data_IF_804775796787
#
_entry.id   IF_804775796787
#
_cell.length_a   1.000
_cell.length_b   1.000
_cell.length_c   1.000
_cell.angle_alpha   90.00
_cell.angle_beta   90.00
_cell.angle_gamma   90.00
#
_symmetry.space_group_name_H-M   'P 1'
#
loop_
_entity.id
_entity.type
_entity.pdbx_description
1 polymer ?
#
# COMPACT_ATOMS: atom_id res chain seq x y z
N UNK A 1 3.37 -8.96 -5.10
CA UNK A 1 3.47 -10.66 -5.00
C UNK A 1 3.94 -11.34 -6.66
N UNK A 2 3.54 -10.85 -7.23
CA UNK A 2 4.76 -11.61 -8.53
C UNK A 2 5.86 -11.30 -8.71
N UNK A 3 6.40 -9.89 -7.91
CA UNK A 3 7.72 -9.58 -7.93
C UNK A 3 8.97 -10.48 -7.40
N UNK A 4 8.21 -10.98 -5.72
CA UNK A 4 8.83 -11.02 -4.43
C UNK A 4 8.54 -12.84 -4.83
N UNK A 5 7.29 -13.24 -4.55
CA UNK A 5 7.13 -14.81 -4.77
C UNK A 5 6.02 -14.86 -5.59
N UNK A 6 6.09 -15.21 -6.62
CA UNK A 6 5.67 -15.35 -7.99
C UNK A 6 5.77 -16.82 -7.80
N UNK A 7 5.97 -17.99 -7.29
CA UNK A 7 5.46 -19.48 -7.10
C UNK A 7 4.13 -19.61 -6.35
N UNK A 8 3.88 -18.49 -5.58
CA UNK A 8 2.66 -18.11 -4.47
C UNK A 8 1.37 -17.61 -5.45
N UNK A 9 1.83 -16.93 -6.72
CA UNK A 9 0.65 -16.58 -7.81
C UNK A 9 -0.10 -17.36 -8.61
N UNK A 10 -1.16 -17.61 -8.79
CA UNK A 10 -1.92 -18.26 -9.43
C UNK A 10 -2.45 -17.53 -10.66
N UNK A 11 -1.26 -17.12 -11.83
CA UNK A 11 -2.15 -16.04 -13.33
C UNK A 11 -2.66 -16.61 -13.95
N UNK A 12 -2.64 -18.20 -14.31
CA UNK A 12 -3.48 -18.32 -15.08
C UNK A 12 -4.78 -18.91 -14.47
N UNK A 13 -5.42 -19.04 -13.44
CA UNK A 13 -6.77 -18.49 -12.14
C UNK A 13 -6.74 -17.02 -12.25
N UNK A 14 -6.55 -16.07 -12.84
CA UNK A 14 -6.72 -14.45 -12.38
C UNK A 14 -7.81 -14.39 -13.51
N UNK A 15 -9.04 -13.81 -12.76
CA UNK A 15 -10.29 -13.69 -13.53
C UNK A 15 -10.16 -12.06 -12.91
N UNK A 16 -10.31 -11.20 -14.09
CA UNK A 16 -10.56 -9.89 -14.10
C UNK A 16 -11.93 -9.23 -13.82
N UNK A 17 -12.57 -8.32 -12.66
CA UNK A 17 -13.54 -7.74 -12.65
C UNK A 17 -13.53 -6.37 -12.38
N UNK A 18 -14.07 -5.61 -13.45
CA UNK A 18 -14.63 -4.14 -12.79
C UNK A 18 -15.86 -3.81 -12.72
N UNK A 19 -16.54 -3.86 -10.98
CA UNK A 19 -18.09 -3.97 -11.24
C UNK A 19 -18.18 -2.53 -11.44
N UNK A 20 -19.25 -2.33 -12.05
CA UNK A 20 -19.87 -1.22 -12.23
C UNK A 20 -20.88 -0.64 -10.71
N UNK A 21 -19.86 -0.37 -9.70
CA UNK A 21 -20.67 -0.20 -8.39
C UNK A 21 -19.85 1.19 -8.10
N UNK A 22 -20.77 2.00 -6.93
CA UNK A 22 -20.10 3.03 -6.85
C UNK A 22 -19.20 2.82 -5.17
N UNK A 23 -18.50 3.76 -4.59
CA UNK A 23 -17.61 2.88 -3.35
C UNK A 23 -18.40 2.92 -2.44
N UNK A 24 -19.80 3.05 -2.42
CA UNK A 24 -20.42 3.74 -1.55
C UNK A 24 -21.48 2.26 -0.63
N UNK A 25 -21.31 1.36 -2.12
CA UNK A 25 -22.22 0.15 -2.02
C UNK A 25 -21.15 -0.72 -1.27
N UNK A 26 -19.75 -0.90 -1.38
CA UNK A 26 -19.17 -2.16 -0.94
C UNK A 26 -19.60 -2.40 0.57
N UNK A 27 -19.83 -2.11 1.50
CA UNK A 27 -19.76 -2.02 2.64
C UNK A 27 -21.71 -2.80 2.67
N UNK A 28 -22.74 -2.33 1.43
CA UNK A 28 -24.10 -2.39 2.01
C UNK A 28 -24.49 -3.60 0.87
N UNK A 29 -23.96 -4.16 0.26
CA UNK A 29 -24.41 -5.69 -0.70
C UNK A 29 -22.87 -6.51 -0.84
N UNK A 30 -22.71 -7.73 -0.37
CA UNK A 30 -22.06 -9.18 -0.09
C UNK A 30 -21.16 -8.94 -1.35
N UNK A 31 -19.82 -9.22 -0.81
CA UNK A 31 -18.65 -9.39 -2.27
C UNK A 31 -18.60 -10.34 -3.30
N UNK A 32 -19.59 -10.98 -3.25
CA UNK A 32 -19.74 -12.55 -4.26
C UNK A 32 -21.01 -11.81 -5.41
N UNK A 33 -21.81 -10.62 -4.73
CA UNK A 33 -22.69 -10.25 -5.86
C UNK A 33 -22.01 -9.18 -6.92
N UNK A 34 -20.46 -8.73 -7.03
CA UNK A 34 -20.30 -7.73 -7.67
C UNK A 34 -19.09 -8.52 -8.17
N UNK A 35 -17.85 -9.15 -7.64
CA UNK A 35 -16.98 -9.33 -7.68
C UNK A 35 -17.05 -11.35 -7.42
N UNK A 36 -17.17 -11.84 -8.64
CA UNK A 36 -17.36 -13.53 -8.79
C UNK A 36 -16.28 -14.30 -8.23
N UNK A 37 -15.07 -14.03 -8.31
CA UNK A 37 -13.42 -14.34 -7.98
C UNK A 37 -13.20 -13.61 -6.77
N UNK A 38 -13.86 -12.52 -6.03
CA UNK A 38 -13.41 -11.74 -5.18
C UNK A 38 -12.48 -10.63 -5.46
N UNK A 39 -11.73 -10.58 -6.76
CA UNK A 39 -10.86 -9.72 -7.92
C UNK A 39 -11.46 -8.74 -7.92
N UNK A 40 -11.23 -7.44 -7.54
CA UNK A 40 -11.61 -6.35 -7.92
C UNK A 40 -9.89 -5.69 -8.40
N UNK A 41 -10.71 -5.14 -10.35
CA UNK A 41 -9.72 -5.02 -11.32
C UNK A 41 -9.53 -6.03 -12.12
N UNK A 42 -8.15 -5.63 -12.77
CA UNK A 42 -7.72 -6.38 -14.35
C UNK A 42 -6.24 -7.10 -13.47
N UNK A 43 -5.95 -7.83 -12.65
CA UNK A 43 -4.93 -9.29 -12.16
C UNK A 43 -4.21 -9.70 -13.39
N UNK A 44 -4.91 -9.88 -14.51
CA UNK A 44 -4.65 -10.41 -15.46
C UNK A 44 -3.33 -10.04 -16.14
N UNK A 45 -3.21 -8.77 -16.38
CA UNK A 45 -2.52 -7.35 -16.27
C UNK A 45 -1.29 -7.06 -15.32
N UNK A 46 -0.90 -8.04 -15.00
CA UNK A 46 -0.09 -7.70 -13.74
C UNK A 46 1.59 -8.16 -14.44
N UNK A 47 2.36 -7.69 -14.64
CA UNK A 47 3.53 -8.12 -14.33
C UNK A 47 5.14 -8.22 -13.70
N UNK A 48 5.55 -8.83 -13.48
CA UNK A 48 6.96 -8.76 -12.92
C UNK A 48 7.53 -7.31 -12.57
N UNK A 49 7.73 -6.66 -13.46
CA UNK A 49 8.42 -5.53 -14.13
C UNK A 49 7.68 -4.52 -13.14
N UNK A 50 6.37 -3.90 -13.43
CA UNK A 50 5.60 -3.14 -12.82
C UNK A 50 5.33 -3.83 -11.23
N UNK A 51 5.72 -4.94 -10.94
CA UNK A 51 5.74 -5.18 -9.46
C UNK A 51 7.25 -4.72 -8.85
N UNK A 52 8.69 -5.06 -9.64
CA UNK A 52 9.56 -4.62 -9.42
C UNK A 52 9.72 -3.15 -9.21
N UNK A 53 8.89 -2.09 -9.68
CA UNK A 53 8.97 -0.89 -9.57
C UNK A 53 8.16 -0.51 -8.53
N UNK A 54 6.63 -0.89 -8.38
CA UNK A 54 6.18 -0.11 -7.33
C UNK A 54 6.52 -0.29 -5.66
N UNK A 55 7.14 -1.36 -5.97
CA UNK A 55 7.77 -2.26 -4.34
C UNK A 55 8.56 -1.32 -4.19
N UNK A 56 9.94 -1.31 -4.84
CA UNK A 56 10.78 0.02 -4.82
C UNK A 56 10.70 1.27 -4.64
N UNK A 57 9.50 1.94 -4.77
CA UNK A 57 8.69 3.25 -4.35
C UNK A 57 8.09 2.84 -3.47
N UNK A 58 7.33 1.89 -2.74
CA UNK A 58 6.62 1.66 -1.52
C UNK A 58 7.71 1.50 -0.31
N UNK A 59 8.84 1.30 -0.93
CA UNK A 59 9.77 0.97 0.33
C UNK A 59 10.89 2.04 0.13
N UNK A 60 11.18 2.96 -0.67
CA UNK A 60 12.35 4.37 -0.40
C UNK A 60 11.42 4.82 -0.20
N UNK A 61 10.27 5.42 -0.34
CA UNK A 61 10.31 6.79 0.10
C UNK A 61 9.83 6.96 1.40
N UNK A 62 8.62 5.15 1.80
CA UNK A 62 8.74 5.23 3.53
C UNK A 62 9.84 5.59 4.19
N UNK A 63 11.32 4.60 3.78
CA UNK A 63 12.15 4.51 4.58
C UNK A 63 12.78 5.72 4.53
N UNK A 64 13.18 7.09 3.49
CA UNK A 64 13.57 8.23 4.06
C UNK A 64 12.48 8.87 4.45
N UNK A 65 11.33 8.94 4.60
CA UNK A 65 10.60 9.56 5.82
C UNK A 65 10.85 9.07 6.99
N UNK A 66 10.93 8.16 7.39
CA UNK A 66 11.40 7.48 8.99
C UNK A 66 12.75 7.63 9.12
N UNK A 67 13.47 8.02 8.55
CA UNK A 67 15.34 8.47 8.71
C UNK A 67 14.90 9.83 8.96
N UNK A 68 14.74 10.72 7.66
CA UNK A 68 14.42 12.49 8.24
C UNK A 68 13.59 12.24 9.34
N UNK A 69 12.45 11.72 9.82
CA UNK A 69 11.95 11.61 11.47
C UNK A 69 12.72 11.55 12.14
N UNK A 70 13.49 10.56 12.16
CA UNK A 70 14.30 10.40 12.96
C UNK A 70 15.25 11.33 13.63
N UNK A 71 15.93 11.86 12.13
CA UNK A 71 17.19 13.00 12.34
C UNK A 71 16.18 13.89 13.02
N UNK A 72 15.17 14.42 12.71
CA UNK A 72 14.49 15.89 13.51
C UNK A 72 14.38 15.61 14.53
N UNK A 73 13.92 14.36 15.37
CA UNK A 73 13.61 14.14 16.77
C UNK A 73 15.22 14.20 17.56
N UNK A 74 16.36 13.20 17.14
CA UNK A 74 17.52 13.56 17.11
C UNK A 74 17.93 14.81 17.68
N UNK A 75 17.46 15.71 16.73
CA UNK A 75 17.98 17.65 16.39
C UNK A 75 17.17 17.95 17.81
N UNK A 76 16.29 17.64 17.71
CA UNK A 76 15.02 17.95 18.62
C UNK A 76 15.62 17.83 20.33
N UNK A 77 15.53 16.50 20.49
CA UNK A 77 15.82 16.36 21.79
C UNK A 77 17.20 16.92 22.09
N UNK A 78 18.51 17.05 21.07
CA UNK A 78 19.32 18.18 21.76
C UNK A 78 19.80 19.21 21.95
N UNK A 79 18.91 20.10 21.76
CA UNK A 79 18.80 21.54 21.99
C UNK A 79 17.76 21.33 23.14
N UNK A 80 18.43 22.34 24.06
CA UNK A 80 17.39 21.84 25.47
C UNK A 80 16.42 22.80 25.50
N UNK A 81 15.34 22.29 26.10
CA UNK A 81 13.89 22.65 26.20
C UNK A 81 14.12 24.28 26.85
N UNK A 82 13.66 25.45 26.12
CA UNK A 82 13.90 26.51 26.98
C UNK A 82 13.00 26.35 27.88
N UNK A 83 13.32 27.15 29.47
CA UNK A 83 12.28 26.85 30.67
C UNK A 83 11.09 28.07 30.60
N UNK A 84 10.09 26.70 30.35
CA UNK A 84 8.96 26.94 30.20
C UNK A 84 8.65 28.04 31.70
N UNK A 85 8.00 28.82 31.05
CA UNK A 85 7.30 30.07 31.75
C UNK A 85 5.83 29.11 32.77
N UNK A 86 6.19 28.79 33.82
CA UNK A 86 4.84 27.85 34.73
C UNK A 86 4.53 29.41 34.94
N UNK A 87 2.84 29.85 34.44
CA UNK A 87 1.88 30.58 34.87
C UNK A 87 0.81 29.78 36.02
#
# INVERSE_FOLDING_TARGET
>A
MLHCYPELVRQEKAVDCSPDLGSEFVDMIPTEYYTPSGAWGYPSKATTEQGKERTGQAVERPADYVMDAIERLVTMRAKPTPPGKRC
#
